data_IF_634684912492
#
_entry.id   IF_634684912492
#
_cell.length_a   1.000
_cell.length_b   1.000
_cell.length_c   1.000
_cell.angle_alpha   90.00
_cell.angle_beta   90.00
_cell.angle_gamma   90.00
#
_symmetry.space_group_name_H-M   'P 1'
#
loop_
_entity.id
_entity.type
_entity.pdbx_description
1 polymer ?
#
# COMPACT_ATOMS: atom_id res chain seq x y z
N UNK A 1 7.63 7.34 10.18
CA UNK A 1 7.43 7.24 8.96
C UNK A 1 8.00 8.81 8.23
N UNK A 2 8.57 8.65 7.96
CA UNK A 2 9.21 10.07 6.96
C UNK A 2 8.32 10.59 5.70
N UNK A 3 8.20 12.38 5.24
CA UNK A 3 7.54 11.99 4.29
C UNK A 3 8.12 11.68 2.59
N UNK A 4 9.40 10.94 2.78
CA UNK A 4 9.63 10.13 1.96
C UNK A 4 9.18 9.06 1.87
N UNK A 5 9.30 8.18 2.74
CA UNK A 5 8.20 6.77 3.07
C UNK A 5 6.61 6.77 2.70
N UNK A 6 6.45 8.03 3.12
CA UNK A 6 4.76 8.80 2.84
C UNK A 6 4.73 8.24 1.24
N UNK A 7 5.55 9.33 0.13
CA UNK A 7 5.59 9.72 -0.87
C UNK A 7 6.16 8.09 -1.69
N UNK A 8 7.03 7.18 -1.39
CA UNK A 8 6.93 6.22 -1.38
C UNK A 8 6.03 4.75 -1.72
N UNK A 9 5.03 4.99 -0.51
CA UNK A 9 3.95 4.32 -0.16
C UNK A 9 2.41 4.58 -1.36
N UNK A 10 2.41 6.02 -1.31
CA UNK A 10 1.52 6.53 -2.27
C UNK A 10 1.94 6.26 -3.29
N UNK A 11 2.78 6.55 -3.86
CA UNK A 11 3.75 6.19 -5.37
C UNK A 11 3.41 4.99 -5.94
N UNK A 12 3.65 3.52 -4.76
CA UNK A 12 3.68 2.15 -5.19
C UNK A 12 2.06 1.90 -5.13
N UNK A 13 1.11 2.56 -4.14
CA UNK A 13 -0.43 2.49 -4.07
C UNK A 13 -0.84 2.66 -5.75
N UNK A 14 -0.26 3.49 -6.62
CA UNK A 14 -0.75 4.30 -7.63
C UNK A 14 -0.94 2.30 -8.71
N UNK A 15 0.05 1.32 -8.34
CA UNK A 15 0.05 0.40 -9.18
C UNK A 15 -0.91 -0.64 -8.92
N UNK A 16 -1.45 -0.48 -7.31
CA UNK A 16 -2.53 -0.85 -6.83
C UNK A 16 -4.30 -0.20 -7.30
N UNK A 17 -3.77 0.54 -7.84
CA UNK A 17 -5.49 1.48 -8.33
C UNK A 17 -6.65 1.27 -8.43
N UNK A 18 -5.93 0.48 -9.59
CA UNK A 18 -7.37 -0.43 -10.78
C UNK A 18 -7.46 -1.66 -9.73
N UNK A 19 -6.86 -1.87 -8.84
CA UNK A 19 -7.87 -3.26 -7.94
C UNK A 19 -8.37 -2.49 -6.81
N UNK A 20 -8.21 -1.25 -6.57
CA UNK A 20 -9.03 -0.45 -5.44
C UNK A 20 -10.57 -0.49 -5.89
N UNK A 21 -11.14 -0.92 -4.35
CA UNK A 21 -12.96 -0.18 -4.75
C UNK A 21 -12.91 1.26 -4.48
N UNK A 22 -14.29 1.49 -4.72
CA UNK A 22 -14.33 3.38 -5.26
C UNK A 22 -13.91 3.86 -3.65
N UNK A 23 -14.10 3.52 -2.59
CA UNK A 23 -13.76 4.20 -1.44
C UNK A 23 -12.27 4.28 -1.10
N UNK A 24 -11.67 3.08 -1.19
CA UNK A 24 -10.19 3.20 -1.37
C UNK A 24 -9.56 3.83 -2.43
N UNK A 25 -10.20 4.27 -3.97
CA UNK A 25 -9.26 5.12 -4.96
C UNK A 25 -9.69 6.24 -4.70
N UNK A 26 -10.61 6.81 -3.90
CA UNK A 26 -11.04 8.07 -3.58
C UNK A 26 -10.29 8.69 -2.16
N UNK A 27 -10.29 7.52 -1.38
CA UNK A 27 -8.93 7.94 -0.21
C UNK A 27 -7.70 8.31 -0.77
N UNK A 28 -6.97 7.23 -1.64
CA UNK A 28 -5.40 7.31 -2.52
C UNK A 28 -5.62 8.31 -3.12
N UNK A 29 -6.67 9.28 -4.34
CA UNK A 29 -6.78 10.53 -4.56
C UNK A 29 -6.43 11.20 -4.23
N UNK A 30 -6.97 11.70 -2.62
CA UNK A 30 -6.49 12.72 -1.82
C UNK A 30 -5.72 12.27 -1.64
N UNK A 31 -5.06 11.41 -0.88
CA UNK A 31 -3.60 11.22 -0.25
C UNK A 31 -2.45 11.54 -1.42
N UNK A 32 -2.37 11.19 -2.93
CA UNK A 32 -1.74 11.52 -3.96
C UNK A 32 -2.28 12.97 -4.23
N UNK A 33 -2.87 13.85 -3.71
CA UNK A 33 -3.28 15.45 -4.30
C UNK A 33 -2.35 15.77 -2.99
N UNK A 34 -2.43 15.41 -1.63
CA UNK A 34 -2.20 16.66 -0.63
C UNK A 34 -0.25 15.56 -0.89
N UNK A 35 0.37 14.72 -1.33
CA UNK A 35 1.66 14.49 -1.77
C UNK A 35 1.79 15.33 -2.88
N UNK A 36 1.43 15.37 -3.62
CA UNK A 36 1.69 16.80 -4.49
C UNK A 36 1.95 18.25 -4.75
N UNK A 37 1.08 18.51 -3.29
CA UNK A 37 0.55 19.60 -2.81
C UNK A 37 1.79 20.16 -1.52
N UNK A 38 2.75 19.10 -1.47
CA UNK A 38 3.53 19.02 0.13
C UNK A 38 3.42 19.26 1.22
N UNK A 39 1.76 18.55 1.30
CA UNK A 39 0.93 18.97 2.40
C UNK A 39 0.99 17.95 3.30
N UNK A 40 1.30 18.09 4.64
CA UNK A 40 1.56 16.85 5.95
C UNK A 40 -0.07 16.36 6.18
N UNK A 41 0.13 14.81 5.81
CA UNK A 41 -0.97 14.42 6.05
C UNK A 41 -1.58 14.12 7.30
N UNK A 42 -2.80 14.29 7.53
CA UNK A 42 -3.12 14.08 9.01
C UNK A 42 -3.29 12.62 9.59
N UNK A 43 -2.80 12.82 11.37
CA UNK A 43 -2.78 11.25 11.42
C UNK A 43 -4.12 10.33 11.27
N UNK A 44 -5.25 10.73 11.01
CA UNK A 44 -5.94 9.74 10.48
C UNK A 44 -5.70 8.91 9.20
N UNK A 45 -5.44 10.36 7.87
CA UNK A 45 -5.08 10.14 6.93
C UNK A 45 -3.64 9.12 6.92
N UNK A 46 -2.65 9.09 7.84
CA UNK A 46 -1.45 8.71 7.60
C UNK A 46 -2.25 6.79 7.96
N UNK A 47 -2.71 6.54 8.86
CA UNK A 47 -3.15 5.43 9.56
C UNK A 47 -4.37 4.34 8.33
N UNK A 48 -4.87 5.42 7.39
CA UNK A 48 -5.46 5.18 6.26
C UNK A 48 -4.49 4.74 5.27
N UNK A 49 -3.82 5.67 5.46
CA UNK A 49 -2.71 5.01 4.42
C UNK A 49 -1.72 4.28 4.50
N UNK A 50 -0.89 3.57 5.63
CA UNK A 50 -0.44 2.58 6.03
C UNK A 50 -1.26 1.16 5.57
N UNK A 51 -2.93 1.23 6.45
CA UNK A 51 -3.54 -0.37 5.92
C UNK A 51 -4.12 0.09 4.32
N UNK A 52 -4.20 0.92 3.82
CA UNK A 52 -4.28 0.90 2.36
C UNK A 52 -2.99 0.13 1.74
N UNK A 53 -1.50 0.68 2.23
CA UNK A 53 -0.39 0.09 2.02
C UNK A 53 -0.45 -1.36 2.21
N UNK A 54 -0.85 -1.90 3.18
CA UNK A 54 -0.55 -3.08 3.96
C UNK A 54 -1.88 -3.86 3.39
N UNK A 55 -2.28 -3.71 2.51
CA UNK A 55 -3.84 -4.64 2.04
C UNK A 55 -3.23 -5.04 0.67
N UNK A 56 -2.37 -3.79 0.03
CA UNK A 56 -2.48 -4.30 -1.91
C UNK A 56 -0.53 -4.96 -1.86
N UNK A 57 0.17 -4.48 -0.79
CA UNK A 57 1.94 -4.91 -0.50
C UNK A 57 1.77 -5.41 0.91
N UNK A 58 1.39 -6.33 1.25
CA UNK A 58 1.48 -7.49 2.53
C UNK A 58 2.95 -7.81 2.40
N UNK A 59 3.77 -6.89 3.24
CA UNK A 59 5.26 -7.59 3.67
C UNK A 59 4.91 -8.94 3.87
N UNK A 60 5.64 -9.95 2.75
CA UNK A 60 5.55 -11.11 3.14
C UNK A 60 6.93 -11.05 3.28
N UNK A 61 7.21 -12.15 4.56
CA UNK A 61 7.91 -12.47 5.19
C UNK A 61 9.19 -13.78 4.05
N UNK A 62 10.24 -13.82 4.57
CA UNK A 62 11.00 -15.00 3.95
C UNK A 62 9.96 -16.38 3.98
N UNK A 63 9.65 -16.53 5.51
CA UNK A 63 8.87 -17.67 5.74
C UNK A 63 7.64 -18.13 4.77
N UNK A 64 6.81 -16.82 5.17
CA UNK A 64 5.74 -16.67 3.63
C UNK A 64 5.83 -17.38 2.38
N UNK A 65 6.78 -16.56 2.00
CA UNK A 65 7.46 -16.91 0.32
C UNK A 65 7.72 -18.47 0.48
N UNK A 66 8.69 -18.78 1.26
CA UNK A 66 9.36 -20.26 1.74
C UNK A 66 7.98 -21.37 1.89
N UNK A 67 6.87 -21.11 2.18
CA UNK A 67 5.61 -21.78 2.53
C UNK A 67 4.88 -21.60 1.24
N UNK A 68 4.80 -20.78 0.30
CA UNK A 68 3.72 -20.11 -0.64
C UNK A 68 4.41 -21.02 -1.71
N UNK A 69 6.03 -21.13 -1.73
CA UNK A 69 6.95 -22.22 -2.67
C UNK A 69 6.60 -23.57 -2.72
N UNK A 70 6.96 -24.00 -1.55
CA UNK A 70 6.70 -25.20 -0.97
C UNK A 70 5.44 -25.65 -1.23
N UNK A 71 4.60 -25.37 -1.12
CA UNK A 71 2.91 -25.44 -1.77
C UNK A 71 2.73 -25.42 -2.84
N UNK A 72 3.17 -24.81 -3.73
CA UNK A 72 3.07 -24.82 -4.95
C UNK A 72 3.91 -25.88 -5.95
N UNK A 73 5.30 -26.11 -5.41
CA UNK A 73 5.90 -27.55 -5.73
C UNK A 73 5.51 -28.54 -5.47
N UNK A 74 4.89 -28.62 -4.27
CA UNK A 74 4.48 -29.87 -3.56
C UNK A 74 3.17 -30.63 -4.23
N UNK A 75 2.14 -29.71 -5.52
CA UNK A 75 1.30 -30.38 -5.93
C UNK A 75 1.53 -30.36 -7.33
N UNK A 76 2.65 -31.42 -7.11
CA UNK A 76 3.01 -32.03 -8.82
C UNK A 76 3.15 -33.30 -8.50
#
# INVERSE_FOLDING_TARGET
MTSVEQRKMVQRLKQAAGKMSREERAAYEMMAKRDHDDEELDSLTMTKLKQLHAKYFPKHSKDDLEDAWSKLTKGK
#
